data_IF_415453058464
#
_entry.id   IF_415453058464
#
_cell.length_a   1.000
_cell.length_b   1.000
_cell.length_c   1.000
_cell.angle_alpha   90.00
_cell.angle_beta   90.00
_cell.angle_gamma   90.00
#
_symmetry.space_group_name_H-M   'P 1'
#
loop_
_entity.id
_entity.type
_entity.pdbx_description
1 polymer ?
#
# COMPACT_ATOMS: atom_id res chain seq x y z
N UNK A 1 21.09 7.57 11.91
CA UNK A 1 21.49 8.43 10.59
C UNK A 1 19.79 8.02 10.16
N UNK A 2 18.99 9.22 9.68
CA UNK A 2 17.85 8.73 9.00
C UNK A 2 17.79 9.28 7.48
N UNK A 3 17.79 8.60 6.88
CA UNK A 3 18.18 8.23 5.48
C UNK A 3 16.08 8.94 4.45
N UNK A 4 16.38 10.33 3.91
CA UNK A 4 15.42 10.22 3.13
C UNK A 4 15.38 10.85 1.80
N UNK A 5 14.60 10.25 1.09
CA UNK A 5 13.90 9.95 -0.18
C UNK A 5 12.85 10.76 -1.03
N UNK A 6 13.27 11.52 -1.73
CA UNK A 6 11.97 12.18 -2.05
C UNK A 6 11.94 11.61 -4.03
N UNK A 7 10.83 11.61 -4.28
CA UNK A 7 10.86 11.47 -5.65
C UNK A 7 11.08 13.17 -6.85
N UNK A 8 11.06 14.17 -5.97
CA UNK A 8 11.04 15.49 -6.29
C UNK A 8 12.89 15.09 -6.31
N UNK A 9 13.93 14.74 -5.30
CA UNK A 9 15.45 14.60 -5.78
C UNK A 9 15.70 13.60 -6.38
N UNK A 10 15.45 12.42 -6.65
CA UNK A 10 15.51 11.33 -7.54
C UNK A 10 14.24 10.44 -7.75
N UNK A 11 14.25 9.67 -8.81
CA UNK A 11 13.36 8.63 -9.26
C UNK A 11 13.17 7.95 -8.58
N UNK A 12 12.01 7.56 -8.27
CA UNK A 12 11.15 6.76 -7.09
C UNK A 12 11.09 5.56 -7.95
N UNK A 13 11.66 5.01 -8.62
CA UNK A 13 10.86 3.61 -9.50
C UNK A 13 11.08 2.67 -8.52
N UNK A 14 9.94 1.43 -9.36
CA UNK A 14 9.93 0.34 -8.89
C UNK A 14 11.45 -0.75 -8.62
N UNK A 15 12.42 -0.87 -9.45
CA UNK A 15 13.47 -1.09 -9.34
C UNK A 15 14.77 -0.31 -8.16
N UNK A 16 14.28 0.86 -7.53
CA UNK A 16 14.41 2.22 -6.00
C UNK A 16 14.30 1.13 -4.96
N UNK A 17 12.92 0.93 -4.96
CA UNK A 17 12.10 0.04 -3.62
C UNK A 17 12.90 -1.14 -3.48
N UNK A 18 12.68 -1.94 -4.32
CA UNK A 18 12.86 -3.71 -4.36
C UNK A 18 14.17 -3.80 -3.90
N UNK A 19 15.05 -3.02 -4.56
CA UNK A 19 17.01 -2.90 -4.01
C UNK A 19 16.74 -2.11 -2.32
N UNK A 20 16.09 -1.92 -1.53
CA UNK A 20 15.79 -1.34 -0.28
C UNK A 20 15.03 -2.48 0.58
N UNK A 21 13.96 -2.40 -0.04
CA UNK A 21 12.99 -4.13 0.58
C UNK A 21 13.76 -5.20 1.04
N UNK A 22 15.32 -5.51 0.32
CA UNK A 22 15.58 -6.53 0.16
C UNK A 22 16.92 -6.50 1.70
N UNK A 23 16.33 -7.62 2.76
CA UNK A 23 17.00 -7.82 4.05
C UNK A 23 15.96 -7.10 5.31
N UNK A 24 14.71 -6.22 4.64
CA UNK A 24 14.09 -5.49 5.18
C UNK A 24 13.22 -6.57 6.44
N UNK A 25 13.60 -6.24 7.81
CA UNK A 25 12.75 -7.03 8.48
C UNK A 25 10.85 -6.57 8.74
N UNK A 26 10.76 -5.20 8.12
CA UNK A 26 9.21 -4.86 7.92
C UNK A 26 9.19 -3.75 6.99
N UNK A 27 8.18 -2.72 6.72
CA UNK A 27 7.63 -2.32 5.68
C UNK A 27 6.48 -1.31 5.94
N UNK A 28 6.22 -0.40 6.69
CA UNK A 28 5.48 0.56 6.50
C UNK A 28 4.78 1.49 5.23
N UNK A 29 3.77 1.49 5.23
CA UNK A 29 3.64 2.51 3.62
C UNK A 29 2.34 3.19 4.53
N UNK A 30 2.29 4.76 4.05
CA UNK A 30 0.99 5.66 3.38
C UNK A 30 0.80 5.50 2.25
N UNK A 31 -0.01 5.02 1.93
CA UNK A 31 -0.69 5.50 0.35
C UNK A 31 -1.78 6.69 -0.01
N UNK A 32 -2.34 6.45 -1.30
CA UNK A 32 -3.54 7.82 -1.15
C UNK A 32 -4.85 7.07 -1.28
N UNK A 33 -5.35 6.32 -2.29
CA UNK A 33 -6.31 5.76 -2.70
C UNK A 33 -6.17 3.79 -2.46
N UNK A 34 -7.25 3.93 -2.14
CA UNK A 34 -7.25 2.11 -2.01
C UNK A 34 -7.28 0.82 -3.11
N UNK A 35 -7.54 1.16 -4.07
CA UNK A 35 -7.57 0.46 -5.55
C UNK A 35 -6.23 0.85 -5.95
N UNK A 36 -6.06 2.02 -6.47
CA UNK A 36 -4.76 2.15 -7.02
C UNK A 36 -3.12 2.00 -6.36
N UNK A 37 -3.62 2.27 -4.73
CA UNK A 37 -2.18 1.50 -3.96
C UNK A 37 -1.96 0.22 -3.65
N UNK A 38 -3.07 -0.48 -3.75
CA UNK A 38 -3.21 -1.70 -3.09
C UNK A 38 -2.28 -2.20 -4.86
N UNK A 39 -2.80 -2.11 -5.74
CA UNK A 39 -2.03 -2.76 -6.67
C UNK A 39 -0.80 -2.43 -7.13
N UNK A 40 -0.47 -1.01 -6.77
CA UNK A 40 1.03 -0.75 -6.56
C UNK A 40 1.99 -1.34 -5.93
N UNK A 41 1.33 -1.43 -4.81
CA UNK A 41 2.10 -2.17 -3.67
C UNK A 41 1.93 -4.00 -3.82
N UNK A 42 1.41 -4.30 -4.78
CA UNK A 42 1.03 -5.54 -5.39
C UNK A 42 2.32 -5.74 -6.24
N UNK A 43 2.77 -4.68 -7.22
CA UNK A 43 4.00 -4.99 -7.80
C UNK A 43 4.95 -4.93 -7.29
N UNK A 44 5.20 -4.50 -6.15
CA UNK A 44 6.52 -4.58 -5.10
C UNK A 44 7.50 -5.89 -4.78
N UNK A 45 8.74 -6.04 -4.89
CA UNK A 45 9.40 -7.02 -4.05
C UNK A 45 8.96 -7.69 -2.62
N UNK A 46 7.71 -7.90 -2.39
CA UNK A 46 7.38 -8.27 -0.75
C UNK A 46 8.00 -9.19 -0.14
N UNK A 47 7.79 -9.87 -0.99
CA UNK A 47 8.40 -11.24 -0.48
C UNK A 47 9.86 -11.44 -0.06
N UNK A 48 10.81 -10.09 -0.45
CA UNK A 48 12.33 -10.00 0.30
C UNK A 48 11.88 -9.49 1.76
N UNK A 49 10.91 -9.09 2.21
CA UNK A 49 10.85 -8.67 3.78
C UNK A 49 10.61 -9.69 4.43
N UNK A 50 11.15 -10.10 5.89
CA UNK A 50 11.30 -11.37 6.39
C UNK A 50 9.83 -11.18 7.08
N UNK A 51 9.18 -9.78 7.87
CA UNK A 51 8.06 -9.18 8.75
C UNK A 51 7.17 -9.18 7.89
N UNK A 52 6.34 -7.87 8.80
CA UNK A 52 5.09 -7.76 8.24
C UNK A 52 5.27 -6.26 7.07
N UNK A 53 4.53 -6.13 6.08
CA UNK A 53 3.90 -4.66 5.58
C UNK A 53 3.22 -4.58 5.76
N UNK A 54 2.66 -3.62 6.43
CA UNK A 54 1.59 -2.38 7.05
C UNK A 54 1.41 -1.65 5.83
N UNK A 55 0.20 -1.47 5.28
CA UNK A 55 -0.44 -0.45 4.60
C UNK A 55 -1.28 0.17 4.75
N UNK A 56 -1.62 1.97 5.03
CA UNK A 56 -2.78 2.46 5.23
C UNK A 56 -3.04 3.85 4.01
N UNK A 57 -3.86 3.60 3.58
CA UNK A 57 -4.34 4.62 2.24
C UNK A 57 -5.87 4.58 2.86
N UNK A 58 -6.66 6.05 1.71
CA UNK A 58 -7.73 6.34 1.99
C UNK A 58 -8.52 5.12 0.81
N UNK A 59 -10.05 5.58 1.11
CA UNK A 59 -10.98 4.77 0.43
C UNK A 59 -12.51 6.04 0.58
N UNK A 60 -13.24 6.44 -0.88
CA UNK A 60 -14.13 6.75 -0.75
C UNK A 60 -15.71 6.26 0.06
N UNK A 61 -15.08 5.95 1.76
CA UNK A 61 -16.18 5.09 2.56
C UNK A 61 -16.59 6.40 3.30
N UNK A 62 -18.21 6.24 3.68
CA UNK A 62 -18.35 6.72 4.42
C UNK A 62 -18.66 6.51 6.57
N UNK A 63 -17.96 7.47 6.76
CA UNK A 63 -17.30 7.37 8.09
C UNK A 63 -18.64 6.92 9.05
N UNK A 64 -20.17 6.80 8.80
CA UNK A 64 -20.75 6.26 8.94
C UNK A 64 -21.15 4.57 8.85
N UNK A 65 -20.85 4.83 7.83
CA UNK A 65 -20.56 2.17 7.56
C UNK A 65 -19.30 2.17 8.45
N UNK A 66 -18.31 3.13 8.68
CA UNK A 66 -17.83 2.00 9.44
C UNK A 66 -17.68 2.13 11.10
N UNK A 67 -18.61 3.24 11.54
CA UNK A 67 -19.26 3.02 12.92
C UNK A 67 -19.76 2.15 13.26
N UNK A 68 -21.11 2.09 12.39
CA UNK A 68 -22.64 1.49 12.14
C UNK A 68 -22.40 0.09 12.04
N UNK A 69 -21.38 -0.10 10.76
CA UNK A 69 -21.04 -2.39 10.39
C UNK A 69 -19.97 -2.13 9.77
N UNK A 70 -19.14 -3.10 9.94
CA UNK A 70 -18.23 -3.67 9.56
C UNK A 70 -18.33 -3.96 8.15
N UNK A 71 -19.37 -4.52 7.99
CA UNK A 71 -20.06 -5.05 7.28
C UNK A 71 -20.36 -3.83 5.32
N UNK A 72 -20.60 -3.18 6.27
CA UNK A 72 -21.34 -1.77 5.21
C UNK A 72 -19.87 -1.37 4.66
N UNK A 73 -18.72 -0.79 5.54
CA UNK A 73 -17.19 -0.24 5.11
C UNK A 73 -16.27 -1.34 3.63
N UNK A 74 -16.39 -3.06 4.42
CA UNK A 74 -16.46 -3.68 3.27
C UNK A 74 -17.03 -3.78 1.87
N UNK A 75 -18.66 -3.85 1.73
CA UNK A 75 -18.87 -3.18 0.63
C UNK A 75 -18.79 -2.31 -0.13
N UNK A 76 -18.52 -0.72 0.78
CA UNK A 76 -17.87 0.00 0.24
C UNK A 76 -16.99 -0.21 -0.56
N UNK A 77 -15.93 -0.99 -0.07
CA UNK A 77 -13.98 -1.17 -0.52
C UNK A 77 -14.75 -2.15 -1.85
N UNK A 78 -15.04 -3.24 -1.96
CA UNK A 78 -15.85 -3.97 -2.72
C UNK A 78 -16.03 -3.32 -3.89
N UNK A 79 -17.03 -1.85 -3.97
CA UNK A 79 -17.83 -1.24 -4.51
C UNK A 79 -16.32 -0.61 -5.22
N UNK A 80 -15.54 0.13 -4.61
CA UNK A 80 -14.19 0.59 -4.90
C UNK A 80 -13.79 0.05 -6.12
N UNK A 81 -13.30 -1.33 -5.47
CA UNK A 81 -12.65 -2.08 -6.33
C UNK A 81 -13.23 -2.70 -7.87
N UNK A 82 -14.45 -2.95 -7.64
CA UNK A 82 -15.16 -3.54 -8.73
C UNK A 82 -15.39 -1.81 -9.62
N UNK A 83 -15.49 -0.80 -9.50
CA UNK A 83 -15.25 0.10 -9.93
C UNK A 83 -14.42 0.44 -10.92
N UNK A 84 -12.86 0.14 -10.61
CA UNK A 84 -11.52 0.01 -11.12
C UNK A 84 -11.48 -1.19 -11.91
N UNK A 85 -12.42 -1.62 -11.89
CA UNK A 85 -12.37 -2.65 -13.47
C UNK A 85 -10.98 -3.40 -13.61
N UNK A 86 -10.30 -4.23 -12.06
CA UNK A 86 -9.33 -4.79 -12.37
C UNK A 86 -9.22 -5.89 -13.52
N UNK A 87 -10.88 -6.57 -14.20
CA UNK A 87 -10.80 -7.75 -14.71
C UNK A 87 -10.49 -7.09 -15.86
N UNK A 88 -10.37 -5.76 -16.35
CA UNK A 88 -10.17 -4.96 -17.69
C UNK A 88 -8.61 -4.52 -18.02
N UNK A 89 -7.77 -5.17 -17.07
CA UNK A 89 -6.29 -5.09 -17.08
C UNK A 89 -5.77 -6.17 -17.75
N UNK A 90 -4.78 -6.44 -18.70
CA UNK A 90 -4.14 -7.15 -19.74
C UNK A 90 -3.77 -8.44 -18.77
N UNK A 91 -3.86 -9.73 -19.49
CA UNK A 91 -3.36 -10.55 -18.71
C UNK A 91 -2.20 -10.62 -18.23
N UNK A 92 -0.89 -9.74 -18.91
CA UNK A 92 0.28 -9.76 -17.87
C UNK A 92 -0.31 -9.12 -16.40
N UNK A 93 -0.96 -8.26 -16.14
CA UNK A 93 -1.44 -8.15 -14.46
C UNK A 93 -1.98 -9.42 -14.10
N UNK A 94 -2.56 -10.53 -14.59
CA UNK A 94 -2.46 -11.26 -13.38
C UNK A 94 -2.02 -11.94 -12.39
N UNK A 95 -0.53 -12.38 -12.69
CA UNK A 95 0.73 -12.38 -11.62
C UNK A 95 0.98 -11.73 -10.61
N UNK A 96 0.13 -10.52 -10.82
CA UNK A 96 0.35 -9.30 -9.90
C UNK A 96 -0.99 -9.52 -8.93
N UNK A 97 -2.23 -10.15 -9.58
CA UNK A 97 -3.51 -10.15 -8.59
C UNK A 97 -3.53 -11.32 -7.84
N UNK A 98 -2.54 -12.43 -8.14
CA UNK A 98 -2.19 -13.42 -7.58
C UNK A 98 -1.55 -13.16 -6.42
N UNK A 99 -0.35 -12.78 -6.82
CA UNK A 99 0.75 -12.15 -5.62
C UNK A 99 -0.27 -11.41 -4.62
N UNK A 100 -0.67 -10.17 -5.08
CA UNK A 100 -1.68 -9.52 -3.81
C UNK A 100 -2.58 -10.42 -2.51
N UNK A 101 -3.17 -11.54 -3.80
CA UNK A 101 -4.42 -12.20 -2.96
C UNK A 101 -3.40 -12.89 -1.83
N UNK A 102 -1.93 -13.95 -2.59
CA UNK A 102 -1.22 -14.36 -1.47
C UNK A 102 -0.83 -13.65 -0.29
N UNK A 103 -0.55 -12.59 -0.61
CA UNK A 103 0.28 -11.36 0.29
C UNK A 103 -1.15 -11.17 1.76
N UNK A 104 -2.39 -10.63 1.24
CA UNK A 104 -3.64 -10.43 1.68
C UNK A 104 -3.88 -11.56 2.83
N UNK A 105 -3.76 -13.15 1.94
CA UNK A 105 -4.21 -14.33 2.85
C UNK A 105 -3.24 -14.72 4.00
N UNK A 106 -2.03 -14.72 3.33
CA UNK A 106 -1.35 -14.70 4.45
C UNK A 106 -0.89 -13.95 5.69
N UNK A 107 -1.42 -12.76 5.60
CA UNK A 107 -1.16 -12.18 6.32
C UNK A 107 -0.04 -11.20 6.25
N UNK A 108 0.88 -11.20 5.71
CA UNK A 108 2.20 -10.62 5.24
C UNK A 108 1.93 -9.16 4.43
N UNK A 109 0.87 -9.26 4.09
CA UNK A 109 0.00 -7.45 4.07
C UNK A 109 -0.85 -7.30 4.76
N UNK A 110 -0.88 -6.01 5.61
CA UNK A 110 -1.98 -5.75 6.47
C UNK A 110 -2.19 -4.60 5.80
N UNK A 111 -3.46 -4.47 5.35
CA UNK A 111 -4.15 -2.84 5.08
C UNK A 111 -5.23 -2.23 5.97
N UNK A 112 -4.97 -1.04 6.12
CA UNK A 112 -6.35 -0.36 6.66
C UNK A 112 -6.55 1.04 6.16
N UNK A 113 -8.02 0.98 5.82
CA UNK A 113 -8.49 1.95 4.95
C UNK A 113 -8.99 2.71 5.89
N UNK A 114 -8.58 4.04 5.81
CA UNK A 114 -9.58 5.10 6.22
C UNK A 114 -10.87 5.86 5.25
N UNK A 115 -11.60 6.31 5.69
CA UNK A 115 -12.39 7.23 5.24
C UNK A 115 -12.07 8.57 4.89
N UNK A 116 -12.06 8.74 3.40
CA UNK A 116 -11.51 10.44 3.21
C UNK A 116 -12.15 11.32 3.83
N UNK A 117 -13.24 11.24 4.05
CA UNK A 117 -14.51 12.96 4.87
C UNK A 117 -13.04 12.89 5.92
N UNK A 118 -12.85 12.08 7.10
CA UNK A 118 -12.48 12.00 8.48
C UNK A 118 -10.52 12.98 7.98
N UNK A 119 -9.98 12.49 7.00
CA UNK A 119 -8.62 13.03 7.37
C UNK A 119 -7.93 13.57 6.00
N UNK A 120 -9.06 13.98 5.23
CA UNK A 120 -9.05 14.67 3.89
C UNK A 120 -8.19 13.97 2.73
N UNK A 121 -7.67 13.99 1.54
CA UNK A 121 -7.48 14.06 0.32
C UNK A 121 -5.67 13.73 0.59
N UNK A 122 -5.24 12.76 1.44
CA UNK A 122 -3.70 12.16 1.59
C UNK A 122 -3.28 11.52 0.61
N UNK A 123 -2.67 12.26 -0.42
CA UNK A 123 -2.33 12.28 -2.10
C UNK A 123 -0.54 11.98 -1.68
N UNK A 124 -0.64 12.08 -0.27
CA UNK A 124 1.41 11.91 -0.12
C UNK A 124 1.31 10.46 0.37
N UNK A 125 2.58 9.85 -0.10
CA UNK A 125 2.51 8.70 0.05
C UNK A 125 3.73 8.71 0.43
N UNK A 126 4.26 8.07 1.84
CA UNK A 126 5.20 7.93 2.35
C UNK A 126 5.50 6.31 2.81
N UNK A 127 7.20 5.91 3.39
CA UNK A 127 6.81 4.57 3.85
C UNK A 127 8.43 4.38 4.63
N UNK A 128 8.44 3.76 5.19
CA UNK A 128 9.29 3.63 5.91
C UNK A 128 9.92 2.20 6.69
N UNK A 129 11.14 1.59 6.13
CA UNK A 129 11.84 0.18 6.04
C UNK A 129 12.56 0.31 6.84
N UNK A 130 12.43 -0.90 7.68
CA UNK A 130 12.84 -1.43 9.14
C UNK A 130 13.99 -2.59 8.51
N UNK A 131 15.17 -2.05 8.69
CA UNK A 131 16.21 -2.99 8.65
C UNK A 131 17.03 -3.65 9.61
N UNK A 132 17.73 -5.66 9.74
CA UNK A 132 18.16 -5.45 10.67
C UNK A 132 19.03 -4.83 11.67
N UNK A 133 19.50 -4.34 11.28
CA UNK A 133 20.49 -3.06 12.39
C UNK A 133 20.00 -2.28 13.31
N UNK A 134 17.88 -2.40 12.58
CA UNK A 134 17.58 -1.06 12.99
C UNK A 134 17.69 0.04 12.81
N UNK A 135 17.89 0.49 11.52
CA UNK A 135 18.37 1.57 10.64
C UNK A 135 16.83 2.00 10.24
N UNK A 136 16.61 2.81 10.32
CA UNK A 136 15.01 3.60 9.69
C UNK A 136 15.21 4.22 8.22
N UNK A 137 14.90 4.17 7.33
CA UNK A 137 15.03 4.38 6.02
C UNK A 137 13.50 5.23 5.73
N UNK A 138 12.86 6.21 5.87
CA UNK A 138 12.00 6.97 5.56
C UNK A 138 12.16 7.55 3.68
N UNK A 139 10.83 7.19 3.15
CA UNK A 139 10.75 7.45 1.81
C UNK A 139 9.43 8.20 1.47
N UNK A 140 9.34 9.27 0.68
CA UNK A 140 8.23 10.43 0.27
C UNK A 140 8.46 10.69 -0.99
N UNK A 141 7.19 10.05 -1.53
CA UNK A 141 6.81 10.28 -2.91
C UNK A 141 5.49 11.92 -2.67
N UNK A 142 6.34 13.01 -2.88
CA UNK A 142 5.42 14.23 -3.00
C UNK A 142 4.06 13.95 -3.78
N UNK A 143 2.58 14.31 -4.01
CA UNK A 143 1.88 14.12 -4.55
C UNK A 143 2.29 14.83 -5.88
#
# INVERSE_FOLDING_TARGET
MINRFSSRRIRLDHSFLAKRLRGAQGYDRIAGFFSSSIMEVAGEELESVSGPVRLVCNSIIDPKDIETAKKAAQDAMRREWCDAQPERLPDAAKPRFQRLYDFLASGKLQVRVLPDAIFGLIHGKAGVITLTSGVVSPIRRPP
#
